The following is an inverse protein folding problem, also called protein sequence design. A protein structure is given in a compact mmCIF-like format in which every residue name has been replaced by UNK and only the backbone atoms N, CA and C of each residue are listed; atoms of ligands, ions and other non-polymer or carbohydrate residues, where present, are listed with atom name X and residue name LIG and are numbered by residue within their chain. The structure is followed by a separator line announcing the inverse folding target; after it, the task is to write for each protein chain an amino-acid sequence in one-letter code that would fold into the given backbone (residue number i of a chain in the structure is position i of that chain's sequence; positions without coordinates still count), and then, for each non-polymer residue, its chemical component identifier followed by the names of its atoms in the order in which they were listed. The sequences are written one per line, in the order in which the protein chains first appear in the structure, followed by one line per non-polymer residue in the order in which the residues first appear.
data_IF_345041620600
#
_entry.id   IF_345041620600
#
_cell.length_a   1.000
_cell.length_b   1.000
_cell.length_c   1.000
_cell.angle_alpha   90.00
_cell.angle_beta   90.00
_cell.angle_gamma   90.00
#
_symmetry.space_group_name_H-M   'P 1'
#
loop_
_entity.id
_entity.type
_entity.pdbx_description
1 polymer ?
#
# COMPACT_ATOMS: atom_id res chain seq x y z
N UNK A 1 7.66 15.92 -0.25
CA UNK A 1 7.66 15.30 -1.24
C UNK A 1 9.47 15.78 -1.72
N UNK A 2 10.19 16.87 -1.57
CA UNK A 2 11.30 17.37 -1.74
C UNK A 2 12.58 16.09 -0.71
N UNK A 3 12.03 16.05 0.48
CA UNK A 3 13.12 15.38 1.44
C UNK A 3 13.13 13.83 0.73
N UNK A 4 12.23 13.15 0.26
CA UNK A 4 12.05 11.78 0.07
C UNK A 4 12.72 11.71 -1.45
N UNK A 5 12.69 12.58 -2.26
CA UNK A 5 13.85 12.85 -3.08
C UNK A 5 15.20 12.50 -3.31
N UNK A 6 15.52 13.36 -2.06
CA UNK A 6 16.79 13.78 -1.73
C UNK A 6 17.26 12.24 -0.92
N UNK A 7 16.15 11.27 -0.25
CA UNK A 7 16.57 10.88 0.79
C UNK A 7 16.88 9.68 0.00
N UNK A 8 16.05 9.34 -1.30
CA UNK A 8 16.03 8.16 -2.57
C UNK A 8 17.47 8.47 -3.19
N UNK A 9 17.79 9.69 -3.65
CA UNK A 9 18.82 10.32 -4.10
C UNK A 9 20.54 10.00 -3.78
N UNK A 10 20.17 10.51 -2.15
CA UNK A 10 21.43 10.12 -1.56
C UNK A 10 21.72 8.59 -1.11
N UNK A 11 20.50 7.58 -0.54
CA UNK A 11 20.60 5.87 -0.82
C UNK A 11 21.37 5.54 -2.06
N UNK A 12 20.66 6.04 -3.34
CA UNK A 12 21.47 5.37 -4.66
C UNK A 12 22.54 5.66 -4.78
N UNK A 13 23.23 7.29 -4.17
CA UNK A 13 24.50 7.30 -4.69
C UNK A 13 25.69 7.28 -3.53
N UNK A 14 25.14 6.98 -2.10
CA UNK A 14 25.63 6.25 -1.26
C UNK A 14 26.29 4.48 -1.66
N UNK A 15 24.88 3.54 -2.71
CA UNK A 15 25.56 2.06 -2.79
C UNK A 15 26.42 2.49 -3.60
N UNK A 16 26.36 3.36 -4.89
CA UNK A 16 27.26 3.37 -6.08
C UNK A 16 28.89 4.18 -5.59
N UNK A 17 29.37 4.84 -4.61
CA UNK A 17 30.39 5.19 -3.87
C UNK A 17 30.88 5.09 -2.93
N UNK A 18 30.46 3.76 -1.99
CA UNK A 18 30.85 2.73 -0.81
C UNK A 18 31.47 4.23 0.18
N UNK A 19 30.71 5.19 0.58
CA UNK A 19 30.86 6.13 1.53
C UNK A 19 29.56 5.88 2.65
N UNK A 20 30.16 5.50 3.39
CA UNK A 20 29.62 5.26 4.75
C UNK A 20 28.45 6.14 5.29
N UNK A 21 29.34 7.86 5.10
CA UNK A 21 28.77 8.77 5.33
C UNK A 21 26.91 9.10 4.65
N UNK A 22 27.14 9.23 3.56
CA UNK A 22 26.59 9.09 2.45
C UNK A 22 25.37 8.69 2.92
N UNK A 23 25.30 7.18 3.03
CA UNK A 23 24.45 6.32 3.49
C UNK A 23 24.05 6.64 4.49
N UNK A 24 23.77 6.66 6.16
CA UNK A 24 23.88 7.63 6.97
C UNK A 24 22.93 8.33 7.11
N UNK A 25 23.34 9.46 5.85
CA UNK A 25 22.69 10.59 5.81
C UNK A 25 20.97 10.19 4.75
N UNK A 26 21.47 9.64 4.22
CA UNK A 26 20.20 9.10 3.51
C UNK A 26 19.33 8.40 4.24
N UNK A 27 19.74 7.30 5.00
CA UNK A 27 18.56 6.63 6.44
C UNK A 27 18.61 7.70 7.10
N UNK A 28 18.71 8.71 7.56
CA UNK A 28 18.48 9.38 8.76
C UNK A 28 17.33 10.56 7.94
N UNK A 29 17.62 10.78 6.78
CA UNK A 29 16.50 11.84 5.89
C UNK A 29 15.52 11.08 5.16
N UNK A 30 15.96 9.30 5.21
CA UNK A 30 14.20 8.85 4.38
C UNK A 30 13.37 8.49 6.06
N UNK A 31 13.59 8.55 7.78
CA UNK A 31 13.53 8.53 8.81
C UNK A 31 12.19 9.31 8.70
N UNK A 32 13.18 10.97 8.64
CA UNK A 32 12.62 12.05 9.11
C UNK A 32 11.88 12.83 8.25
N UNK A 33 11.45 12.23 6.64
CA UNK A 33 11.08 12.67 5.51
C UNK A 33 9.38 11.28 6.13
N UNK A 34 10.00 10.54 6.53
CA UNK A 34 8.64 9.07 6.73
C UNK A 34 8.24 10.19 8.24
N UNK A 35 8.46 10.23 8.95
CA UNK A 35 7.66 10.66 10.26
C UNK A 35 7.26 11.91 9.84
N UNK A 36 7.53 12.81 8.72
CA UNK A 36 6.77 14.10 8.39
C UNK A 36 5.57 13.45 7.96
N UNK A 37 5.70 12.69 6.65
CA UNK A 37 4.82 12.19 5.41
C UNK A 37 3.73 11.59 6.37
N UNK A 38 3.69 11.12 7.43
CA UNK A 38 2.89 9.72 7.71
C UNK A 38 2.31 10.89 9.09
N UNK A 39 2.98 11.28 9.96
CA UNK A 39 2.57 12.30 10.93
C UNK A 39 1.87 13.20 10.90
N UNK A 40 2.57 14.23 9.87
CA UNK A 40 2.25 15.89 9.32
C UNK A 40 1.06 15.53 8.55
N UNK A 41 1.48 14.69 7.10
CA UNK A 41 0.38 15.00 6.56
C UNK A 41 -0.66 13.87 5.78
N UNK A 42 -0.33 12.36 6.29
CA UNK A 42 -1.42 11.56 6.41
C UNK A 42 -2.24 11.71 7.02
N UNK A 43 -1.98 11.87 8.92
CA UNK A 43 -3.06 12.09 10.11
C UNK A 43 -3.26 13.43 10.26
N UNK A 44 -2.20 14.55 10.45
CA UNK A 44 -2.52 15.77 10.95
C UNK A 44 -3.46 16.31 9.22
N UNK A 45 -2.97 16.72 8.60
CA UNK A 45 -3.13 17.46 7.53
C UNK A 45 -4.49 16.30 6.01
N UNK A 46 -4.83 15.33 6.57
CA UNK A 46 -5.20 14.52 6.22
C UNK A 46 -6.85 15.35 5.47
N UNK A 47 -7.09 15.23 4.15
CA UNK A 47 -8.51 16.08 3.63
C UNK A 47 -9.46 15.77 4.53
N UNK A 48 -9.77 14.63 4.86
CA UNK A 48 -11.24 14.43 5.85
C UNK A 48 -11.16 15.17 7.27
N UNK A 49 -10.24 15.46 7.84
CA UNK A 49 -10.10 16.50 9.02
C UNK A 49 -10.73 17.50 8.98
N UNK A 50 -12.07 17.21 10.16
CA UNK A 50 -12.98 18.76 10.27
C UNK A 50 -11.91 20.15 10.26
N UNK A 51 -11.06 20.19 10.91
CA UNK A 51 -10.24 21.38 10.98
C UNK A 51 -9.45 21.76 10.65
N UNK A 52 -8.57 20.85 9.82
CA UNK A 52 -7.27 20.87 8.63
C UNK A 52 -7.26 20.66 7.57
N UNK A 53 -8.75 19.96 6.64
CA UNK A 53 -8.49 19.67 5.62
C UNK A 53 -8.68 20.83 4.91
N UNK A 54 -7.45 20.71 3.97
CA UNK A 54 -7.66 21.86 2.94
C UNK A 54 -8.50 21.29 1.83
N UNK A 55 -9.26 22.14 1.31
CA UNK A 55 -9.56 21.63 -0.17
C UNK A 55 -8.83 21.02 -1.08
N UNK A 56 -9.61 19.95 -1.61
CA UNK A 56 -9.10 19.30 -3.08
C UNK A 56 -9.20 20.22 -3.97
N UNK A 57 -7.60 20.64 -4.19
CA UNK A 57 -7.41 21.72 -5.72
C UNK A 57 -6.98 20.60 -7.40
N UNK A 58 -7.37 21.01 -8.13
CA UNK A 58 -7.06 20.34 -9.36
C UNK A 58 -8.15 19.49 -10.08
N UNK A 59 -7.65 18.90 -11.29
CA UNK A 59 -8.53 17.69 -11.74
C UNK A 59 -8.56 16.75 -11.26
N UNK A 60 -9.46 16.04 -11.74
CA UNK A 60 -9.99 14.26 -10.86
C UNK A 60 -8.49 13.47 -11.59
N UNK A 61 -7.67 12.85 -10.50
CA UNK A 61 -6.27 11.92 -10.76
C UNK A 61 -5.47 12.99 -10.66
N UNK A 62 -5.39 14.72 -11.41
CA UNK A 62 -4.15 15.55 -11.35
C UNK A 62 -4.40 16.49 -10.14
N UNK A 63 -4.87 15.83 -9.23
CA UNK A 63 -5.37 17.17 -8.49
C UNK A 63 -3.99 17.15 -6.78
N UNK A 64 -4.51 18.21 -5.89
CA UNK A 64 -3.51 18.19 -4.52
C UNK A 64 -3.64 16.80 -4.03
N UNK A 65 -4.52 15.61 -4.25
CA UNK A 65 -4.39 14.28 -3.63
C UNK A 65 -3.10 13.21 -4.29
N UNK A 66 -2.99 13.51 -5.29
CA UNK A 66 -2.22 12.97 -6.51
C UNK A 66 -0.44 13.84 -5.99
N UNK A 67 -0.71 15.05 -5.60
CA UNK A 67 0.69 15.47 -5.59
C UNK A 67 0.69 15.00 -4.13
N UNK A 68 0.00 14.97 -2.60
CA UNK A 68 0.41 14.71 -1.65
C UNK A 68 0.63 13.39 -1.28
N UNK A 69 -0.12 11.97 -1.90
CA UNK A 69 0.02 10.82 -2.28
C UNK A 69 0.42 9.93 -2.89
N UNK A 70 0.31 10.45 -3.80
CA UNK A 70 0.35 9.06 -5.39
C UNK A 70 1.74 9.64 -5.75
N UNK A 71 2.60 10.78 -5.42
CA UNK A 71 3.88 11.19 -5.15
C UNK A 71 4.84 10.44 -4.49
N UNK A 72 4.26 10.36 -2.82
CA UNK A 72 5.35 9.91 -2.40
C UNK A 72 5.05 8.19 -2.40
N UNK A 73 4.16 7.80 -2.73
CA UNK A 73 3.87 6.30 -3.26
C UNK A 73 5.18 5.99 -4.20
N UNK A 74 4.98 6.69 -5.07
CA UNK A 74 6.10 6.64 -6.24
C UNK A 74 7.06 6.41 -5.87
N UNK A 75 7.84 7.07 -5.26
CA UNK A 75 8.84 7.53 -4.17
C UNK A 75 9.53 6.48 -3.63
N UNK A 76 8.50 6.03 -2.24
CA UNK A 76 8.68 4.63 -1.61
C UNK A 76 9.09 3.41 -2.48
N UNK A 77 7.83 3.33 -3.42
CA UNK A 77 8.08 1.80 -4.70
C UNK A 77 9.30 2.33 -4.90
N UNK A 78 9.87 3.61 -5.31
CA UNK A 78 11.53 3.67 -6.13
C UNK A 78 12.00 2.85 -5.48
N UNK A 79 12.61 3.72 -4.04
CA UNK A 79 13.49 2.96 -2.79
C UNK A 79 13.29 1.59 -2.70
N UNK A 80 12.34 1.27 -2.55
CA UNK A 80 11.34 -0.36 -2.50
C UNK A 80 11.77 -0.92 -3.10
N UNK A 81 11.53 -0.89 -4.67
CA UNK A 81 12.15 -1.81 -6.09
C UNK A 81 13.48 -1.56 -6.19
N UNK A 82 14.46 -0.43 -5.87
CA UNK A 82 15.88 -0.53 -6.45
C UNK A 82 16.24 -1.00 -4.81
N UNK A 83 15.81 -1.22 -4.20
CA UNK A 83 16.45 -1.67 -2.78
C UNK A 83 17.07 -1.54 -1.97
N UNK A 84 17.37 0.03 -2.13
CA UNK A 84 17.89 1.52 -1.88
C UNK A 84 18.16 0.82 -0.12
N UNK A 85 19.65 1.35 0.03
CA UNK A 85 19.68 0.79 1.61
C UNK A 85 19.59 -0.40 2.32
N UNK A 86 19.42 -0.33 3.79
CA UNK A 86 19.49 -2.12 4.17
C UNK A 86 17.97 -2.46 3.90
N UNK A 87 17.75 -3.92 4.54
CA UNK A 87 16.72 -4.61 4.21
C UNK A 87 15.22 -4.31 4.57
N UNK A 88 15.69 -3.85 6.11
CA UNK A 88 14.28 -2.79 6.72
C UNK A 88 14.10 -1.86 6.07
N UNK A 89 14.89 -1.30 6.01
CA UNK A 89 14.24 0.34 4.64
C UNK A 89 13.70 -0.13 3.33
N UNK A 90 14.10 -0.81 2.69
CA UNK A 90 13.75 -1.08 1.31
C UNK A 90 12.34 -1.57 1.34
N UNK A 91 11.81 -2.84 2.83
CA UNK A 91 10.79 -2.80 3.20
C UNK A 91 10.15 -2.31 3.47
N UNK A 92 10.59 -1.76 4.62
CA UNK A 92 9.67 -0.29 5.09
C UNK A 92 9.12 0.34 4.00
N UNK A 93 10.00 0.67 2.79
CA UNK A 93 9.50 1.71 1.68
C UNK A 93 8.41 0.84 1.34
N UNK A 94 8.82 0.21 0.14
CA UNK A 94 7.04 -1.31 0.17
C UNK A 94 5.87 -0.98 0.32
N UNK A 95 5.95 -1.05 2.00
CA UNK A 95 4.99 -0.70 2.51
C UNK A 95 4.07 0.32 2.70
N UNK A 96 5.11 1.17 2.59
CA UNK A 96 4.83 2.78 2.84
C UNK A 96 4.11 3.15 1.46
N UNK A 97 4.62 2.91 0.66
CA UNK A 97 4.25 2.42 -0.72
C UNK A 97 2.95 2.47 -1.00
N UNK A 98 2.70 1.26 -0.43
CA UNK A 98 1.33 0.20 -0.89
C UNK A 98 0.94 1.15 0.65
N UNK A 99 0.31 1.38 1.36
CA UNK A 99 -0.36 2.43 2.11
C UNK A 99 -0.48 3.71 1.67
N UNK A 100 -0.07 4.28 1.25
CA UNK A 100 -0.10 6.00 0.53
C UNK A 100 -0.87 5.37 -0.83
N UNK A 101 -0.28 4.97 -1.55
CA UNK A 101 -1.35 4.04 -2.75
C UNK A 101 -2.90 4.05 -2.68
N UNK A 102 -2.94 3.19 -1.72
CA UNK A 102 -4.32 2.90 -0.75
C UNK A 102 -4.90 3.72 -0.37
N UNK A 103 -4.22 4.99 0.48
CA UNK A 103 -4.64 6.38 1.22
C UNK A 103 -5.33 6.82 0.01
N UNK A 104 -4.39 7.17 -1.61
CA UNK A 104 -4.42 8.07 -2.60
C UNK A 104 -5.62 7.57 -3.59
N UNK A 105 -5.99 6.34 -3.54
CA UNK A 105 -7.24 5.55 -3.80
C UNK A 105 -8.53 6.10 -3.27
N UNK A 106 -8.34 5.73 -1.76
CA UNK A 106 -9.46 6.07 -1.19
C UNK A 106 -10.11 7.19 -0.87
N UNK A 107 -9.02 7.91 -1.04
CA UNK A 107 -9.16 9.67 -1.06
C UNK A 107 -9.98 10.05 -2.86
N UNK A 108 -8.99 10.09 -3.30
CA UNK A 108 -9.63 9.82 -4.96
C UNK A 108 -11.06 9.48 -5.37
N UNK A 109 -11.91 8.31 -4.27
CA UNK A 109 -12.97 8.08 -4.60
C UNK A 109 -13.91 8.82 -3.87
N UNK A 110 -13.21 9.35 -2.66
CA UNK A 110 -14.43 10.70 -1.74
C UNK A 110 -14.32 12.07 -3.12
N UNK A 111 -13.42 12.01 -3.49
CA UNK A 111 -13.27 13.36 -4.00
C UNK A 111 -14.08 13.64 -5.47
N UNK A 112 -14.64 12.34 -5.98
CA UNK A 112 -15.29 11.47 -6.67
C UNK A 112 -16.52 12.20 -6.59
N UNK A 113 -17.07 11.94 -5.36
CA UNK A 113 -18.47 11.91 -4.84
C UNK A 113 -18.04 12.90 -4.04
N UNK A 114 -17.64 14.19 -3.84
CA UNK A 114 -17.90 14.97 -2.69
C UNK A 114 -17.42 16.66 -3.06
N UNK A 115 -16.56 16.24 -4.11
CA UNK A 115 -15.90 17.65 -5.10
C UNK A 115 -14.85 17.62 -3.88
N UNK A 116 -14.47 19.10 -4.52
CA UNK A 116 -13.51 19.41 -3.55
C UNK A 116 -12.98 19.56 -1.97
N UNK A 117 -14.32 19.63 -1.19
CA UNK A 117 -14.46 19.28 -0.02
C UNK A 117 -15.29 18.10 0.47
N UNK A 118 -14.05 17.50 1.20
CA UNK A 118 -14.16 16.03 1.23
C UNK A 118 -14.87 15.65 2.99
N UNK A 119 -14.31 16.83 3.71
CA UNK A 119 -14.81 16.56 5.31
C UNK A 119 -16.61 17.38 4.80
N UNK A 120 -17.27 17.01 4.02
CA UNK A 120 -18.37 17.57 3.83
C UNK A 120 -19.45 16.31 3.52
N UNK A 121 -20.71 16.17 4.04
CA UNK A 121 -21.50 15.41 3.13
C UNK A 121 -21.82 13.82 4.07
N UNK A 122 -22.58 13.15 3.47
CA UNK A 122 -22.95 12.22 4.27
C UNK A 122 -22.12 10.84 3.12
N UNK A 123 -21.54 9.81 3.48
CA UNK A 123 -21.38 8.45 2.65
C UNK A 123 -22.65 7.91 2.18
N UNK A 124 -22.78 7.46 0.98
CA UNK A 124 -23.95 7.20 0.28
C UNK A 124 -23.82 5.75 0.08
N UNK A 125 -25.03 4.65 -0.39
CA UNK A 125 -24.58 3.56 -0.72
C UNK A 125 -23.66 3.65 -1.85
N UNK A 126 -24.07 4.37 -3.21
CA UNK A 126 -23.19 4.28 -4.59
C UNK A 126 -21.20 4.61 -3.93
N UNK A 127 -21.43 5.20 -3.44
CA UNK A 127 -19.94 5.53 -2.89
C UNK A 127 -19.56 4.46 -2.26
N UNK A 128 -20.02 3.64 -1.05
CA UNK A 128 -19.22 2.79 -0.31
C UNK A 128 -19.52 1.59 -1.43
N UNK A 129 -19.99 1.17 -2.24
CA UNK A 129 -19.94 0.36 -3.55
C UNK A 129 -18.96 0.50 -4.05
N UNK A 130 -18.33 2.19 -4.25
CA UNK A 130 -17.23 2.52 -4.99
C UNK A 130 -15.42 2.42 -4.49
N UNK A 131 -15.94 2.27 -3.05
CA UNK A 131 -14.70 1.93 -2.10
C UNK A 131 -14.17 0.62 -2.56
N UNK A 132 -15.66 -0.30 -2.37
CA UNK A 132 -15.19 -1.54 -2.56
C UNK A 132 -14.64 -1.65 -3.87
N UNK A 133 -15.21 -1.29 -5.02
CA UNK A 133 -14.66 -1.66 -6.32
C UNK A 133 -12.96 -1.33 -6.67
N UNK A 134 -12.95 0.24 -5.96
CA UNK A 134 -11.46 0.92 -5.78
C UNK A 134 -10.34 -0.30 -5.42
N UNK A 135 -10.66 -0.45 -3.85
CA UNK A 135 -9.93 -1.44 -3.41
C UNK A 135 -9.76 -2.61 -3.97
N UNK A 136 -10.58 -3.34 -4.46
CA UNK A 136 -10.22 -4.85 -4.79
C UNK A 136 -9.52 -4.49 -6.27
N UNK A 137 -9.87 -3.70 -7.34
CA UNK A 137 -8.93 -3.23 -8.80
C UNK A 137 -7.47 -2.52 -8.14
N UNK A 138 -7.10 -1.98 -6.99
CA UNK A 138 -6.01 -1.20 -6.32
C UNK A 138 -5.91 -2.71 -5.98
N UNK A 139 -5.99 -3.55 -5.46
CA UNK A 139 -5.38 -5.29 -4.93
C UNK A 139 -4.93 -5.90 -6.09
N UNK A 140 -6.19 -6.08 -6.95
CA UNK A 140 -5.78 -6.84 -8.32
C UNK A 140 -4.53 -5.87 -8.95
N UNK A 141 -4.37 -4.94 -9.31
CA UNK A 141 -3.14 -4.44 -9.88
C UNK A 141 -2.08 -5.13 -9.08
N UNK A 142 -1.76 -4.70 -7.47
CA UNK A 142 -1.03 -4.81 -6.73
C UNK A 142 -0.46 -6.26 -7.18
N UNK A 143 -1.07 -7.78 -7.50
CA UNK A 143 -1.17 -8.68 -7.45
C UNK A 143 -0.74 -8.87 -9.11
N UNK A 144 -0.80 -8.24 -10.18
CA UNK A 144 -0.63 -8.79 -11.64
C UNK A 144 0.74 -7.85 -11.24
N UNK A 145 1.52 -6.52 -10.77
CA UNK A 145 2.82 -6.37 -10.68
C UNK A 145 3.38 -6.92 -10.19
N UNK A 146 3.38 -7.50 -8.70
CA UNK A 146 3.87 -8.57 -8.31
C UNK A 146 4.66 -10.61 -9.02
N UNK A 147 3.15 -10.27 -9.80
CA UNK A 147 3.51 -11.90 -11.15
C UNK A 147 4.63 -10.85 -12.26
N UNK A 148 4.41 -9.56 -12.17
CA UNK A 148 4.88 -9.13 -13.72
C UNK A 148 6.57 -9.22 -13.58
N UNK A 149 6.70 -8.81 -11.99
CA UNK A 149 7.96 -8.34 -11.62
C UNK A 149 9.17 -10.20 -11.00
N UNK A 150 8.20 -10.80 -10.69
CA UNK A 150 8.49 -12.47 -10.24
C UNK A 150 9.14 -11.96 -8.86
N UNK A 151 8.76 -11.06 -8.17
CA UNK A 151 9.14 -10.91 -6.81
C UNK A 151 8.35 -11.54 -5.50
N UNK A 152 9.16 -12.72 -5.00
CA UNK A 152 8.19 -13.56 -4.08
C UNK A 152 7.35 -12.78 -3.18
N UNK A 153 8.68 -11.58 -2.39
CA UNK A 153 8.02 -10.72 -1.57
C UNK A 153 6.97 -10.25 -1.61
N UNK A 154 6.87 -9.31 -3.13
CA UNK A 154 5.88 -8.37 -3.26
C UNK A 154 4.51 -9.32 -3.60
N UNK A 155 4.49 -10.51 -4.32
CA UNK A 155 3.42 -11.52 -4.15
C UNK A 155 2.80 -12.20 -3.06
N UNK A 156 3.53 -12.09 -2.08
CA UNK A 156 2.79 -12.56 -0.53
C UNK A 156 2.35 -11.54 -0.12
N UNK A 157 2.85 -10.40 -0.02
CA UNK A 157 1.96 -9.26 0.35
C UNK A 157 1.10 -8.61 -0.35
N UNK A 158 1.02 -8.70 -1.88
CA UNK A 158 -0.56 -8.32 -2.73
C UNK A 158 -1.62 -9.44 -2.52
N UNK A 159 -0.88 -10.70 -2.40
CA UNK A 159 -2.10 -11.94 -2.20
C UNK A 159 -2.74 -11.61 -0.89
N UNK A 160 -1.87 -11.02 0.42
CA UNK A 160 -2.39 -10.70 1.50
C UNK A 160 -3.46 -9.75 1.68
N UNK A 161 -2.78 -8.86 1.32
CA UNK A 161 -3.92 -7.46 0.60
C UNK A 161 -5.08 -7.60 -0.18
N UNK A 162 -5.23 -8.43 -1.08
CA UNK A 162 -6.16 -9.27 -1.54
C UNK A 162 -7.32 -9.60 -0.94
N UNK A 163 -6.79 -10.88 -0.56
CA UNK A 163 -7.45 -11.68 0.38
C UNK A 163 -8.28 -10.94 1.79
N UNK A 164 -7.55 -9.83 2.43
CA UNK A 164 -7.98 -8.77 3.26
C UNK A 164 -9.47 -7.95 2.60
N UNK A 165 -9.06 -7.47 1.41
CA UNK A 165 -9.75 -6.73 0.68
C UNK A 165 -11.61 -7.57 0.21
N UNK A 166 -10.71 -8.80 -0.56
CA UNK A 166 -11.80 -9.78 -0.65
C UNK A 166 -13.03 -10.19 0.65
N UNK A 167 -12.07 -10.24 1.95
CA UNK A 167 -12.52 -10.45 3.53
C UNK A 167 -13.16 -9.20 3.65
N UNK A 168 -13.03 -8.69 3.27
CA UNK A 168 -13.85 -7.32 4.08
C UNK A 168 -15.24 -6.68 2.39
N UNK A 169 -15.46 -6.69 1.13
CA UNK A 169 -16.08 -6.70 0.56
C UNK A 169 -17.53 -7.97 0.97
N UNK A 170 -16.27 -9.17 1.13
CA UNK A 170 -17.76 -10.01 1.47
C UNK A 170 -18.44 -9.77 2.59
N UNK A 171 -17.52 -9.86 3.88
CA UNK A 171 -18.71 -8.90 4.98
C UNK A 171 -19.61 -7.96 4.86
N UNK A 172 -19.00 -7.46 3.96
CA UNK A 172 -20.82 -6.04 3.67
C UNK A 172 -21.16 -6.56 2.82
N UNK A 173 -20.68 -7.52 1.65
CA UNK A 173 -21.69 -7.78 0.80
C UNK A 173 -23.18 -9.42 2.25
N UNK A 174 -22.29 -9.51 2.82
CA UNK A 174 -23.09 -10.35 3.89
C UNK A 174 -23.78 -9.79 4.93
N UNK A 175 -23.40 -8.25 5.30
CA UNK A 175 -24.47 -7.61 6.28
C UNK A 175 -25.78 -7.25 5.35
N UNK A 176 -25.95 -7.55 4.25
CA UNK A 176 -27.40 -7.64 3.43
C UNK A 176 -27.74 -8.86 3.07
N UNK A 177 -27.13 -9.84 3.09
CA UNK A 177 -27.94 -11.03 3.05
C UNK A 177 -28.32 -11.61 4.33
N UNK A 178 -29.68 -12.49 3.75
CA UNK A 178 -29.96 -13.58 4.51
C UNK A 178 -29.73 -14.68 4.37
N UNK A 179 -30.12 -15.56 6.04
CA UNK A 179 -29.43 -16.33 6.52
C UNK A 179 -28.37 -17.85 5.32
N UNK A 180 -29.22 -18.39 4.05
CA UNK A 180 -28.76 -19.66 3.54
C UNK A 180 -27.30 -18.93 2.70
N UNK A 181 -27.78 -17.72 2.42
CA UNK A 181 -26.66 -16.58 1.49
C UNK A 181 -25.54 -16.87 2.30
N UNK A 182 -25.77 -16.33 3.38
CA UNK A 182 -24.69 -16.12 4.44
C UNK A 182 -23.87 -17.38 4.73
N UNK A 183 -24.00 -18.54 4.94
CA UNK A 183 -23.92 -19.70 4.84
C UNK A 183 -22.88 -19.53 3.71
N UNK A 184 -23.16 -19.88 2.66
CA UNK A 184 -22.42 -20.52 0.99
C UNK A 184 -21.44 -19.02 1.07
N UNK A 185 -21.51 -18.13 1.16
CA UNK A 185 -20.91 -17.00 1.44
C UNK A 185 -19.54 -17.51 2.36
N UNK A 186 -19.67 -18.02 3.55
CA UNK A 186 -18.77 -18.56 4.26
C UNK A 186 -17.81 -19.62 3.90
N UNK A 187 -18.33 -20.23 3.25
CA UNK A 187 -17.70 -21.67 2.74
C UNK A 187 -16.91 -21.40 1.72
N UNK A 188 -17.46 -19.75 1.05
CA UNK A 188 -16.38 -19.53 -0.49
C UNK A 188 -15.26 -18.70 0.45
N UNK A 189 -15.74 -17.79 1.03
CA UNK A 189 -14.33 -17.39 2.19
C UNK A 189 -13.33 -18.22 2.67
N UNK A 190 -13.84 -19.54 3.14
CA UNK A 190 -13.08 -20.45 3.79
C UNK A 190 -12.49 -20.68 2.31
N UNK A 191 -12.86 -21.39 1.42
CA UNK A 191 -11.94 -21.36 0.07
C UNK A 191 -11.12 -20.55 -0.32
N UNK A 192 -11.40 -19.56 -0.72
CA UNK A 192 -10.24 -18.43 -0.92
C UNK A 192 -8.93 -18.52 0.22
N UNK A 193 -9.38 -18.19 1.39
CA UNK A 193 -8.69 -18.29 2.86
C UNK A 193 -7.38 -19.43 2.71
N UNK A 194 -8.11 -21.07 2.35
CA UNK A 194 -7.71 -22.13 2.04
C UNK A 194 -6.90 -21.91 0.41
N UNK A 195 -7.40 -21.16 0.07
CA UNK A 195 -6.38 -21.34 -1.42
C UNK A 195 -5.01 -20.34 -1.25
N UNK A 196 -5.54 -19.54 -0.35
CA UNK A 196 -4.25 -18.15 0.02
C UNK A 196 -3.07 -18.87 0.68
N UNK A 197 -3.55 -19.82 1.77
CA UNK A 197 -2.93 -20.58 2.89
C UNK A 197 -1.85 -21.68 1.80
N UNK A 198 -2.49 -22.26 0.81
CA UNK A 198 -2.32 -23.19 0.14
C UNK A 198 -1.06 -22.21 -1.04
N UNK A 199 -1.42 -21.47 -1.65
CA UNK A 199 -0.47 -20.28 -2.26
C UNK A 199 0.98 -20.44 -1.31
N UNK A 200 0.44 -20.02 -0.28
CA UNK A 200 1.36 -19.55 0.41
C UNK A 200 2.46 -21.02 1.07
N UNK A 201 2.01 -21.77 1.56
CA UNK A 201 2.94 -23.37 1.54
C UNK A 201 2.95 -23.81 0.66
N UNK A 202 3.05 -23.46 -0.91
CA UNK A 202 3.71 -23.99 -2.13
C UNK A 202 5.16 -23.03 -2.75
N UNK A 203 4.93 -22.01 -1.67
CA UNK A 203 6.06 -21.19 -2.24
C UNK A 203 6.71 -20.84 -1.19
N UNK A 204 6.74 -21.51 0.15
CA UNK A 204 7.44 -21.95 1.42
C UNK A 204 8.83 -23.16 0.65
N UNK A 205 10.42 -22.85 1.89
CA UNK A 205 11.78 -22.38 0.84
C UNK A 205 12.16 -23.66 0.28
N UNK A 206 12.58 -24.13 -0.91
CA UNK A 206 13.44 -24.91 -1.22
C UNK A 206 14.43 -25.05 -0.35
N UNK A 207 15.10 -25.70 0.43
CA UNK A 207 16.52 -26.11 0.98
C UNK A 207 17.34 -25.48 2.19
N UNK A 208 17.26 -25.88 3.19
CA UNK A 208 18.49 -25.78 3.77
C UNK A 208 19.29 -26.98 3.42
N UNK A 209 20.49 -27.03 2.58
CA UNK A 209 21.08 -27.94 2.49
C UNK A 209 21.63 -28.19 3.97
N UNK A 210 21.29 -29.40 4.94
CA UNK A 210 22.02 -30.03 6.24
C UNK A 210 23.61 -30.06 5.81
N UNK A 211 24.27 -29.61 6.73
CA UNK A 211 25.83 -29.46 6.41
C UNK A 211 26.43 -30.73 7.27
N UNK A 212 25.97 -31.56 6.51
CA UNK A 212 26.60 -33.14 7.19
C UNK A 212 27.69 -33.38 6.48
N UNK A 213 28.99 -33.00 6.93
CA UNK A 213 30.21 -33.99 6.90
C UNK A 213 31.26 -32.79 7.35
N UNK A 214 31.73 -32.86 8.42
CA UNK A 214 32.98 -32.90 8.27
C UNK A 214 33.35 -34.03 9.88
N UNK A 215 33.72 -35.03 9.30
CA UNK A 215 34.70 -35.82 10.03
C UNK A 215 34.81 -35.53 11.68
#
# INVERSE_FOLDING_TARGET
IAWLLMAGWLLHRGERRDRVVLHWSGVILFVIATVFAVGWQAIFLNPLMPFFGSPVEGWFVFDSLFLAYAIPAALYAGIGFYRLGPRALWQAALVLAAGFAFLWVTLEVRHFFHGDRLNQGSTGEAEWYAYSAAWLAFAATGLWAALKWRSPWLRRTSLLGLGLVVGKVFLSDMADLSGALRALSFIGLGAVLVGIGYAHRRLGPLQQPNPESTS
#
